data_IF_488247425667
#
_entry.id   IF_488247425667
#
_cell.length_a   1.000
_cell.length_b   1.000
_cell.length_c   1.000
_cell.angle_alpha   90.00
_cell.angle_beta   90.00
_cell.angle_gamma   90.00
#
_symmetry.space_group_name_H-M   'P 1'
#
loop_
_entity.id
_entity.type
_entity.pdbx_description
1 polymer ?
#
# COMPACT_ATOMS: atom_id res chain seq x y z
N UNK A 1 -2.85 -9.16 27.74
CA UNK A 1 -2.21 -8.26 27.19
C UNK A 1 -2.87 -7.30 27.43
N UNK A 2 -2.15 -5.71 27.81
CA UNK A 2 -3.27 -5.23 27.49
C UNK A 2 -4.42 -4.79 26.31
N UNK A 3 -5.56 -4.74 25.96
CA UNK A 3 -5.97 -4.26 25.05
C UNK A 3 -5.78 -3.18 24.65
N UNK A 4 -5.02 -2.57 23.26
CA UNK A 4 -4.01 -1.74 22.96
C UNK A 4 -5.37 -1.00 21.91
N UNK A 5 -6.46 -1.42 21.90
CA UNK A 5 -7.42 -1.16 21.14
C UNK A 5 -7.47 -1.25 19.53
N UNK A 6 -8.88 -0.84 18.77
CA UNK A 6 -8.68 -1.01 17.40
C UNK A 6 -7.63 -0.57 16.43
N UNK A 7 -7.29 -1.57 15.37
CA UNK A 7 -6.20 -0.92 14.91
C UNK A 7 -6.71 -1.22 13.31
N UNK A 8 -6.59 0.37 12.48
CA UNK A 8 -7.56 0.57 11.60
C UNK A 8 -6.61 0.83 10.36
N UNK A 9 -7.03 0.51 9.10
CA UNK A 9 -6.28 0.75 8.45
C UNK A 9 -7.48 1.51 6.82
N UNK A 10 -7.37 2.69 6.55
CA UNK A 10 -7.97 3.50 5.48
C UNK A 10 -7.19 3.35 3.90
N UNK A 11 -8.01 3.03 3.21
CA UNK A 11 -7.39 4.16 1.51
C UNK A 11 -8.27 4.76 1.15
N UNK A 12 -8.04 5.83 1.32
CA UNK A 12 -9.04 7.22 1.27
C UNK A 12 -8.38 7.57 -0.84
N UNK A 13 -8.98 7.11 -1.94
CA UNK A 13 -9.34 8.48 -2.96
C UNK A 13 -10.52 8.27 -2.90
N UNK A 14 -10.62 9.86 -3.23
CA UNK A 14 -11.62 11.30 -3.30
C UNK A 14 -13.26 10.40 -3.64
N UNK A 15 -13.21 9.52 -4.27
CA UNK A 15 -14.57 8.91 -4.99
C UNK A 15 -14.73 7.47 -3.66
N UNK A 16 -14.03 6.63 -3.40
CA UNK A 16 -14.08 5.29 -2.76
C UNK A 16 -13.23 5.44 -1.74
N UNK A 17 -13.71 4.89 -0.61
CA UNK A 17 -12.90 4.62 0.99
C UNK A 17 -13.13 2.99 1.12
N UNK A 18 -12.19 2.66 1.22
CA UNK A 18 -11.71 1.33 1.52
C UNK A 18 -11.28 1.21 3.23
N UNK A 19 -11.50 0.32 3.70
CA UNK A 19 -11.18 0.04 5.20
C UNK A 19 -10.90 -1.59 5.61
N UNK A 20 -9.40 -1.62 6.31
CA UNK A 20 -9.11 -2.67 7.37
C UNK A 20 -9.18 -2.47 8.17
N UNK A 21 -9.98 -3.55 9.50
CA UNK A 21 -9.14 -3.57 10.82
C UNK A 21 -8.59 -5.11 11.31
N UNK A 22 -7.29 -4.49 12.14
CA UNK A 22 -6.23 -5.80 12.15
C UNK A 22 -6.88 -6.55 13.31
N UNK A 23 -6.98 -7.80 12.71
CA UNK A 23 -7.39 -9.49 13.63
C UNK A 23 -5.79 -9.47 13.98
N UNK A 24 -6.20 -9.64 15.62
CA UNK A 24 -4.97 -10.10 16.47
C UNK A 24 -4.80 -11.68 16.94
N UNK A 25 -6.28 -12.11 16.13
CA UNK A 25 -6.18 -13.28 16.63
C UNK A 25 -5.68 -13.89 15.33
N UNK A 26 -5.89 -13.62 14.01
CA UNK A 26 -5.76 -13.93 12.79
C UNK A 26 -4.29 -13.62 12.64
N UNK A 27 -4.21 -12.27 12.85
CA UNK A 27 -2.00 -12.06 13.03
C UNK A 27 -2.43 -11.23 11.41
N UNK A 28 -3.85 -10.66 10.93
CA UNK A 28 -3.71 -9.83 9.78
C UNK A 28 -4.94 -9.12 9.51
N UNK A 29 -4.45 -7.94 8.69
CA UNK A 29 -5.53 -7.09 8.43
C UNK A 29 -7.18 -8.07 7.76
N UNK A 30 -8.01 -7.33 8.25
CA UNK A 30 -9.48 -8.14 7.61
C UNK A 30 -10.08 -6.92 7.14
N UNK A 31 -10.29 -6.93 5.44
CA UNK A 31 -11.26 -5.84 4.85
C UNK A 31 -12.67 -5.45 5.38
N UNK A 32 -13.09 -4.28 5.56
CA UNK A 32 -13.96 -4.07 5.73
C UNK A 32 -14.88 -3.78 4.25
N UNK A 33 -16.34 -3.27 4.53
CA UNK A 33 -16.73 -3.14 3.19
C UNK A 33 -16.62 -1.72 2.49
N UNK A 34 -16.61 -1.77 0.72
CA UNK A 34 -16.02 -0.61 0.84
C UNK A 34 -17.30 0.79 0.62
N UNK A 35 -16.79 1.89 0.83
CA UNK A 35 -18.40 2.76 1.39
C UNK A 35 -17.53 4.34 0.09
N UNK A 36 -18.47 4.39 -0.24
CA UNK A 36 -18.34 5.60 -1.97
C UNK A 36 -19.11 7.00 -1.02
N UNK A 37 -18.58 7.95 -1.30
CA UNK A 37 -19.43 9.35 -0.93
C UNK A 37 -19.35 9.75 0.36
N UNK A 38 -18.89 8.80 1.12
CA UNK A 38 -18.37 9.24 2.81
C UNK A 38 -17.29 10.31 2.94
N UNK A 39 -17.01 11.00 4.32
CA UNK A 39 -16.13 11.42 4.68
C UNK A 39 -15.26 11.28 5.55
N UNK A 40 -13.74 10.74 5.46
CA UNK A 40 -13.05 9.88 6.65
C UNK A 40 -13.80 10.13 7.74
N UNK A 41 -14.32 11.24 8.25
CA UNK A 41 -14.48 11.04 9.56
C UNK A 41 -15.87 10.26 9.22
N UNK A 42 -16.99 9.85 8.68
CA UNK A 42 -18.26 9.05 8.50
C UNK A 42 -17.89 7.22 8.13
N UNK A 43 -16.61 7.35 7.54
CA UNK A 43 -16.16 6.37 7.20
C UNK A 43 -15.48 5.54 8.85
N UNK A 44 -14.90 6.13 9.36
CA UNK A 44 -14.36 6.01 11.09
C UNK A 44 -15.62 5.48 12.08
N UNK A 45 -16.46 6.60 11.51
CA UNK A 45 -17.79 6.03 12.54
C UNK A 45 -18.56 4.94 11.97
N UNK A 46 -18.83 4.60 10.64
CA UNK A 46 -18.98 3.45 10.30
C UNK A 46 -18.59 2.10 10.60
N UNK A 47 -17.19 2.35 10.65
CA UNK A 47 -16.22 1.27 11.13
C UNK A 47 -16.15 0.69 12.44
N UNK A 48 -16.40 1.96 13.15
CA UNK A 48 -16.50 1.51 14.75
C UNK A 48 -17.94 1.14 15.27
N UNK A 49 -18.98 1.60 14.64
CA UNK A 49 -20.20 0.86 14.46
C UNK A 49 -20.70 0.94 15.93
N UNK A 50 -20.59 0.03 16.29
CA UNK A 50 -20.80 -0.24 18.07
C UNK A 50 -19.75 0.58 18.75
N UNK A 51 -18.58 0.23 18.27
CA UNK A 51 -17.27 0.77 19.33
C UNK A 51 -17.24 2.55 19.32
N UNK A 52 -16.57 3.23 20.60
CA UNK A 52 -16.45 4.45 20.66
C UNK A 52 -15.35 4.51 20.04
N UNK A 53 -14.41 5.90 19.92
CA UNK A 53 -13.47 6.51 18.93
C UNK A 53 -12.31 6.55 19.89
N UNK A 54 -12.17 6.23 21.54
CA UNK A 54 -11.59 5.74 22.56
C UNK A 54 -11.09 4.85 22.59
N UNK A 55 -11.71 3.48 21.85
CA UNK A 55 -11.10 2.15 22.12
C UNK A 55 -10.28 2.08 20.41
N UNK A 56 -10.19 3.32 19.32
CA UNK A 56 -9.00 3.13 18.43
C UNK A 56 -7.78 3.06 18.82
N UNK A 57 -6.93 2.37 18.97
CA UNK A 57 -5.49 2.74 19.16
C UNK A 57 -4.96 3.37 18.14
N UNK A 58 -4.77 2.66 17.14
CA UNK A 58 -3.83 3.29 16.10
C UNK A 58 -4.63 3.44 14.81
N UNK A 59 -4.34 4.26 13.50
CA UNK A 59 -5.29 4.67 12.61
C UNK A 59 -3.85 4.87 11.42
N UNK A 60 -4.20 4.33 10.15
CA UNK A 60 -3.42 5.11 9.40
C UNK A 60 -4.33 5.10 7.82
N UNK A 61 -4.05 6.62 7.51
CA UNK A 61 -4.65 6.84 6.17
C UNK A 61 -3.94 7.05 4.70
N UNK A 62 -4.08 5.88 3.90
CA UNK A 62 -3.08 6.26 2.66
C UNK A 62 -3.78 7.11 1.99
N UNK A 63 -3.06 8.16 1.95
CA UNK A 63 -3.76 9.13 0.39
C UNK A 63 -3.03 9.36 -0.77
N UNK A 64 -2.72 9.74 -1.91
CA UNK A 64 -2.27 10.18 -3.07
C UNK A 64 -0.81 10.80 -2.29
N UNK A 65 -1.30 11.58 -1.36
CA UNK A 65 -0.39 12.93 -1.00
C UNK A 65 -0.11 13.63 -2.33
N UNK A 66 -0.89 13.85 -2.74
CA UNK A 66 -0.48 15.26 -4.10
C UNK A 66 -0.53 16.63 -3.31
N UNK A 67 -1.32 16.75 -2.54
CA UNK A 67 -1.57 18.28 -2.30
C UNK A 67 -1.64 18.67 -0.55
N UNK A 68 -0.83 19.56 0.20
CA UNK A 68 -0.90 19.82 1.35
C UNK A 68 -2.35 20.10 1.74
N UNK A 69 -2.98 20.88 1.12
CA UNK A 69 -4.59 21.07 1.41
C UNK A 69 -4.75 19.62 2.09
N UNK A 70 -5.08 18.71 0.89
CA UNK A 70 -5.76 17.73 1.19
C UNK A 70 -5.07 16.46 2.32
N UNK A 71 -3.65 16.72 2.78
CA UNK A 71 -3.38 16.41 3.83
C UNK A 71 -3.72 16.71 5.41
N UNK A 72 -4.03 18.07 5.27
CA UNK A 72 -4.95 18.79 6.35
C UNK A 72 -6.02 18.64 6.42
N UNK A 73 -6.77 18.75 5.34
CA UNK A 73 -8.47 18.02 5.24
C UNK A 73 -8.60 16.60 6.24
N UNK A 74 -7.89 15.90 5.80
CA UNK A 74 -7.52 14.56 6.20
C UNK A 74 -7.37 14.48 7.72
N UNK A 75 -6.33 15.67 8.23
CA UNK A 75 -6.17 15.55 9.64
C UNK A 75 -7.04 16.40 10.18
N UNK A 76 -7.79 17.14 9.73
CA UNK A 76 -9.13 18.08 10.38
C UNK A 76 -10.03 16.83 10.51
N UNK A 77 -10.46 16.48 9.38
CA UNK A 77 -11.31 15.28 9.80
C UNK A 77 -11.01 13.85 11.02
N UNK A 78 -9.89 13.77 10.84
CA UNK A 78 -9.40 12.93 11.82
C UNK A 78 -9.84 13.39 13.58
N UNK A 79 -8.79 14.82 13.64
CA UNK A 79 -9.20 15.11 14.68
C UNK A 79 -10.47 15.96 15.03
N UNK A 80 -11.52 16.35 14.56
CA UNK A 80 -12.76 16.62 14.76
C UNK A 80 -13.37 14.85 15.37
N UNK A 81 -13.30 14.21 15.53
CA UNK A 81 -13.63 12.66 15.97
C UNK A 81 -13.27 12.36 17.44
N UNK A 82 -11.71 13.56 17.72
CA UNK A 82 -10.65 13.37 19.34
C UNK A 82 -9.93 12.36 18.75
N UNK A 83 -9.36 12.05 17.99
CA UNK A 83 -7.93 11.21 17.56
C UNK A 83 -6.82 11.99 17.46
N UNK A 84 -6.24 11.42 18.63
CA UNK A 84 -5.01 12.16 18.91
C UNK A 84 -4.24 12.40 17.32
N UNK A 85 -3.20 13.15 17.48
CA UNK A 85 -2.02 13.02 16.63
C UNK A 85 -1.26 11.94 16.62
N UNK A 86 -0.59 11.25 17.54
CA UNK A 86 0.02 10.32 18.07
C UNK A 86 -0.67 8.72 17.80
N UNK A 87 -1.64 8.71 17.80
CA UNK A 87 -2.87 7.60 17.44
C UNK A 87 -3.38 7.18 15.74
N UNK A 88 -2.90 8.40 14.79
CA UNK A 88 -2.70 8.19 13.50
C UNK A 88 -2.01 8.77 12.57
N UNK A 89 -1.70 8.34 11.77
CA UNK A 89 -0.72 8.47 10.64
C UNK A 89 -1.04 8.61 9.26
N UNK A 90 -0.46 9.99 8.32
CA UNK A 90 -1.05 9.53 7.16
C UNK A 90 0.23 8.69 6.13
N UNK A 91 0.24 8.23 5.29
CA UNK A 91 0.97 7.31 3.88
C UNK A 91 0.70 7.37 2.83
N UNK A 92 1.48 7.55 2.15
CA UNK A 92 1.40 7.86 0.52
C UNK A 92 1.54 6.20 0.04
N UNK A 93 1.01 5.89 -1.35
CA UNK A 93 1.32 4.37 -1.99
C UNK A 93 2.67 3.92 -1.81
N UNK A 94 3.62 4.26 -1.80
CA UNK A 94 4.59 3.12 -1.64
C UNK A 94 5.24 3.11 -0.28
N UNK A 95 4.72 3.85 0.58
CA UNK A 95 4.97 3.45 1.95
C UNK A 95 3.93 2.25 2.23
N UNK A 96 2.72 2.24 2.56
CA UNK A 96 1.80 1.43 2.53
C UNK A 96 1.82 0.19 1.92
N UNK A 97 2.26 0.36 0.22
CA UNK A 97 2.84 -1.15 0.05
C UNK A 97 3.92 -1.60 0.73
N UNK A 98 5.28 -0.50 1.37
CA UNK A 98 6.58 -0.79 1.63
C UNK A 98 5.72 -1.70 3.50
N UNK A 99 5.04 -1.44 4.08
CA UNK A 99 4.52 -1.95 5.39
C UNK A 99 3.56 -3.11 4.95
N UNK A 100 3.14 -2.96 3.58
CA UNK A 100 2.29 -4.46 3.17
C UNK A 100 3.37 -5.61 3.21
N UNK A 101 3.92 -5.61 1.95
CA UNK A 101 4.94 -5.76 1.40
C UNK A 101 6.12 -6.48 2.93
N UNK A 102 6.71 -6.13 3.69
CA UNK A 102 7.87 -6.57 4.29
C UNK A 102 7.02 -6.90 5.76
N UNK A 103 5.72 -7.10 5.77
CA UNK A 103 4.68 -7.83 6.76
C UNK A 103 4.72 -9.53 6.00
N UNK A 104 4.93 -9.69 4.87
CA UNK A 104 5.29 -11.12 4.00
C UNK A 104 6.29 -12.07 4.30
N UNK A 105 6.26 -12.67 4.25
CA UNK A 105 7.14 -14.14 4.28
C UNK A 105 8.42 -13.58 3.63
N UNK A 106 9.89 -13.28 4.14
CA UNK A 106 11.09 -13.19 3.91
C UNK A 106 11.53 -13.23 2.25
N UNK A 107 11.27 -14.17 1.91
CA UNK A 107 11.46 -15.23 0.61
C UNK A 107 10.45 -13.92 -0.55
N UNK A 108 9.77 -13.29 -0.44
CA UNK A 108 8.85 -12.62 -1.30
C UNK A 108 9.67 -11.10 -1.39
N UNK A 109 10.07 -10.68 -0.52
CA UNK A 109 10.88 -9.49 -0.89
C UNK A 109 12.62 -9.39 -0.85
N UNK A 110 13.07 -10.35 -0.29
CA UNK A 110 14.84 -10.23 -0.15
C UNK A 110 15.67 -9.74 -1.31
N UNK A 111 15.16 -10.64 -2.18
CA UNK A 111 15.62 -9.83 -3.58
C UNK A 111 15.20 -8.54 -4.29
N UNK A 112 14.43 -7.61 -3.32
CA UNK A 112 13.38 -6.91 -3.92
C UNK A 112 12.00 -7.12 -4.51
N UNK A 113 10.88 -6.05 -4.36
CA UNK A 113 9.46 -6.69 -4.62
C UNK A 113 8.88 -5.15 -5.04
N UNK A 114 7.85 -5.91 -5.99
CA UNK A 114 7.52 -4.90 -7.08
C UNK A 114 6.28 -4.67 -6.95
N UNK A 115 5.54 -3.10 -7.02
CA UNK A 115 4.23 -2.63 -7.20
C UNK A 115 3.96 -2.57 -8.41
N UNK A 116 3.06 -3.24 -9.19
CA UNK A 116 2.88 -2.43 -10.54
C UNK A 116 1.45 -2.02 -10.28
N UNK A 117 0.86 -0.40 -10.42
CA UNK A 117 -0.67 -0.30 -10.48
C UNK A 117 -1.04 0.38 -11.68
N UNK A 118 -2.20 -0.21 -12.27
CA UNK A 118 -2.50 0.27 -13.61
C UNK A 118 -4.04 0.50 -13.80
N UNK A 119 -3.93 1.69 -14.11
CA UNK A 119 -5.65 2.22 -14.48
C UNK A 119 -5.87 1.96 -15.40
N UNK A 120 -5.75 1.46 -16.78
CA UNK A 120 -5.98 1.11 -18.16
C UNK A 120 -5.24 1.97 -19.01
N UNK A 121 -4.59 3.08 -18.44
CA UNK A 121 -4.09 4.16 -19.20
C UNK A 121 -2.18 4.20 -18.56
N UNK A 122 -2.57 4.58 -17.64
CA UNK A 122 -0.97 4.74 -16.60
C UNK A 122 -0.87 3.68 -15.60
N UNK A 123 0.04 3.29 -15.89
CA UNK A 123 0.81 2.39 -14.89
C UNK A 123 2.11 2.80 -14.15
N UNK A 124 1.74 2.82 -12.59
CA UNK A 124 2.78 2.98 -11.88
C UNK A 124 3.74 1.52 -11.30
N UNK A 125 4.67 1.87 -10.89
CA UNK A 125 5.83 0.44 -10.64
C UNK A 125 6.37 1.50 -9.41
N UNK A 126 6.57 0.82 -8.54
CA UNK A 126 6.55 1.09 -7.25
C UNK A 126 7.66 -0.22 -6.67
N UNK A 127 9.21 0.00 -7.54
CA UNK A 127 9.87 -0.92 -6.44
C UNK A 127 10.76 -0.82 -5.03
N UNK A 128 11.22 -1.92 -4.09
CA UNK A 128 11.54 -1.78 -2.88
C UNK A 128 12.27 -2.68 -2.95
N UNK A 129 13.50 -2.17 -2.56
CA UNK A 129 14.85 -2.66 -2.60
C UNK A 129 15.25 -3.05 -0.94
N UNK A 130 15.86 -4.20 -0.62
CA UNK A 130 16.56 -4.45 0.59
C UNK A 130 17.98 -4.04 0.52
N UNK A 131 18.73 -3.14 1.48
CA UNK A 131 20.20 -2.92 1.44
C UNK A 131 20.58 -3.27 2.86
N UNK A 132 22.11 -3.36 2.84
CA UNK A 132 22.71 -2.91 4.06
C UNK A 132 23.96 -2.32 3.77
N UNK A 133 24.19 -1.00 4.81
CA UNK A 133 25.19 -0.86 4.13
C UNK A 133 25.96 -0.32 5.89
N UNK A 134 27.39 -0.74 6.13
CA UNK A 134 27.75 -0.14 7.39
C UNK A 134 27.14 -0.92 8.83
N UNK A 135 26.58 -2.13 8.29
CA UNK A 135 25.90 -2.83 9.38
C UNK A 135 24.13 -2.39 9.34
N UNK A 136 23.70 -0.98 8.88
CA UNK A 136 22.09 -0.49 8.72
C UNK A 136 21.75 -1.46 7.80
N UNK A 137 20.48 -2.10 8.26
CA UNK A 137 19.50 -2.14 7.09
C UNK A 137 18.58 -1.40 6.98
N UNK A 138 18.53 -0.81 5.55
CA UNK A 138 17.71 0.10 5.00
C UNK A 138 17.04 -0.92 3.42
N UNK A 139 16.02 -0.26 3.41
CA UNK A 139 14.66 -0.23 2.26
C UNK A 139 14.66 1.05 1.37
N UNK A 140 15.05 1.16 0.58
CA UNK A 140 14.67 1.87 -0.84
C UNK A 140 13.76 1.65 -2.01
N UNK A 141 13.02 2.55 -2.05
CA UNK A 141 12.15 3.00 -2.97
C UNK A 141 12.65 3.33 -4.05
N UNK A 142 11.90 3.15 -5.23
CA UNK A 142 12.10 3.77 -6.14
C UNK A 142 10.64 3.86 -7.35
N UNK A 143 10.28 4.81 -8.19
CA UNK A 143 8.67 4.73 -8.63
C UNK A 143 9.14 5.26 -9.97
N UNK A 144 8.59 4.58 -11.00
CA UNK A 144 8.56 5.26 -12.64
C UNK A 144 7.05 4.85 -12.66
N UNK A 145 6.64 5.66 -14.10
CA UNK A 145 5.50 5.88 -14.45
C UNK A 145 5.56 5.98 -15.65
N UNK A 146 4.54 5.32 -16.47
CA UNK A 146 4.49 4.90 -17.70
C UNK A 146 3.42 5.09 -18.46
N UNK A 147 2.75 6.21 -19.47
CA UNK A 147 1.92 6.09 -20.44
C UNK A 147 1.69 4.94 -21.27
N UNK A 148 0.56 4.19 -21.28
CA UNK A 148 0.37 3.34 -22.24
C UNK A 148 -0.95 4.21 -22.98
N UNK A 149 -0.26 4.65 -24.64
CA UNK A 149 -1.79 5.28 -25.11
C UNK A 149 -2.85 4.10 -25.76
N UNK A 150 -3.44 4.01 -25.11
CA UNK A 150 -4.76 3.46 -25.28
C UNK A 150 -5.37 3.85 -27.05
N UNK A 151 -5.16 4.62 -27.99
CA UNK A 151 -5.16 4.97 -29.06
C UNK A 151 -5.32 3.62 -30.33
N UNK A 152 -4.51 3.29 -30.04
CA UNK A 152 -3.90 1.83 -31.25
C UNK A 152 -4.22 0.74 -31.29
N UNK A 153 -5.17 0.42 -30.29
CA UNK A 153 -5.46 -1.09 -30.67
C UNK A 153 -4.60 -2.33 -29.93
N UNK A 154 -3.57 -1.48 -29.44
CA UNK A 154 -2.12 -2.45 -29.24
C UNK A 154 -1.54 -2.10 -27.72
N UNK A 155 -2.58 -1.77 -26.65
CA UNK A 155 -2.36 -1.49 -25.47
C UNK A 155 -1.77 -2.62 -24.68
N UNK A 156 -2.22 -3.50 -24.97
CA UNK A 156 -1.66 -4.80 -24.91
C UNK A 156 -0.33 -5.16 -24.86
N UNK A 157 -0.15 -5.66 -26.06
CA UNK A 157 1.11 -5.36 -26.36
C UNK A 157 2.48 -4.33 -26.21
N UNK A 158 1.68 -3.05 -25.54
CA UNK A 158 2.79 -1.97 -25.07
C UNK A 158 3.15 -2.35 -23.47
N UNK A 159 1.95 -2.24 -23.04
CA UNK A 159 2.18 -3.43 -21.80
C UNK A 159 2.68 -4.91 -21.60
N UNK A 160 2.82 -5.34 -22.15
CA UNK A 160 3.82 -6.88 -22.15
C UNK A 160 5.58 -6.21 -22.65
N UNK A 161 5.56 -5.51 -23.53
CA UNK A 161 6.43 -4.79 -23.84
C UNK A 161 7.57 -4.38 -22.87
N UNK A 162 6.39 -3.52 -22.46
CA UNK A 162 7.08 -2.16 -21.27
C UNK A 162 7.46 -3.29 -19.92
N UNK A 163 6.78 -3.85 -19.92
CA UNK A 163 6.77 -5.16 -18.23
C UNK A 163 8.07 -5.61 -18.60
N UNK A 164 7.95 -6.11 -19.82
CA UNK A 164 9.34 -7.30 -20.22
C UNK A 164 10.40 -6.55 -19.98
N UNK A 165 10.58 -5.09 -20.52
CA UNK A 165 11.93 -4.70 -20.54
C UNK A 165 12.41 -4.02 -19.39
N UNK A 166 11.35 -3.60 -18.58
CA UNK A 166 11.47 -3.36 -16.98
C UNK A 166 11.90 -4.56 -16.26
N UNK A 167 11.80 -5.43 -16.14
CA UNK A 167 12.57 -6.95 -15.64
C UNK A 167 13.75 -7.44 -16.38
N UNK A 168 13.62 -7.08 -17.57
CA UNK A 168 15.13 -7.23 -18.38
C UNK A 168 16.23 -6.19 -17.36
N UNK A 169 16.07 -5.21 -16.72
CA UNK A 169 16.20 -4.25 -15.99
C UNK A 169 16.65 -4.74 -14.70
N UNK A 170 15.76 -5.10 -13.90
CA UNK A 170 14.82 -4.98 -12.76
C UNK A 170 15.66 -6.28 -12.45
N UNK A 171 15.73 -7.10 -11.38
CA UNK A 171 15.40 -7.81 -10.33
C UNK A 171 14.43 -7.92 -9.35
N UNK A 172 13.07 -8.86 -9.45
CA UNK A 172 12.60 -8.83 -7.68
C UNK A 172 12.35 -10.18 -7.34
N UNK A 173 12.44 -10.46 -6.08
CA UNK A 173 11.59 -11.90 -5.57
C UNK A 173 9.81 -11.92 -6.12
N UNK A 174 8.89 -10.95 -5.91
CA UNK A 174 7.94 -11.01 -5.94
C UNK A 174 7.16 -9.44 -7.17
N UNK A 175 6.29 -9.84 -7.42
CA UNK A 175 5.46 -8.48 -7.79
C UNK A 175 3.95 -8.83 -7.73
N UNK A 176 3.94 -7.59 -7.02
CA UNK A 176 2.17 -7.93 -6.76
C UNK A 176 1.47 -6.30 -8.07
N UNK A 177 -0.02 -6.93 -8.40
CA UNK A 177 -1.00 -6.21 -9.70
C UNK A 177 -1.60 -5.53 -8.56
N UNK A 178 -2.06 -4.55 -8.98
CA UNK A 178 -2.96 -3.52 -8.86
C UNK A 178 -3.94 -3.22 -9.73
N UNK A 179 -5.05 -2.18 -9.23
CA UNK A 179 -5.20 -1.27 -10.28
C UNK A 179 -6.20 -1.91 -11.31
N UNK A 180 -7.36 -1.46 -11.43
CA UNK A 180 -8.96 -1.49 -12.41
C UNK A 180 -8.22 -2.44 -13.54
N UNK A 181 -7.18 -1.79 -14.19
CA UNK A 181 -6.40 -2.17 -15.52
C UNK A 181 -6.00 -3.68 -15.54
N UNK A 182 -6.13 -4.19 -14.24
CA UNK A 182 -5.35 -5.55 -14.08
C UNK A 182 -6.34 -6.74 -13.93
N UNK A 183 -7.07 -6.85 -14.97
CA UNK A 183 -8.15 -7.56 -15.01
C UNK A 183 -8.13 -9.07 -14.72
N UNK A 184 -7.99 -10.19 -13.63
CA UNK A 184 -7.00 -11.50 -13.99
C UNK A 184 -7.73 -12.10 -14.69
N UNK A 185 -9.01 -12.17 -15.34
CA UNK A 185 -9.78 -13.13 -16.15
C UNK A 185 -9.62 -13.09 -17.37
N UNK A 186 -8.76 -11.06 -17.84
CA UNK A 186 -8.53 -10.93 -19.06
C UNK A 186 -6.77 -9.91 -18.89
N UNK A 187 -5.91 -11.01 -18.21
CA UNK A 187 -4.82 -10.52 -18.80
C UNK A 187 -4.09 -10.97 -20.10
N UNK A 188 -3.33 -9.55 -20.25
CA UNK A 188 -2.97 -10.14 -21.71
C UNK A 188 -1.95 -10.83 -22.07
N UNK A 189 -2.04 -11.36 -23.20
CA UNK A 189 -1.49 -12.54 -23.83
C UNK A 189 0.06 -12.26 -23.49
N UNK A 190 0.80 -13.21 -22.93
CA UNK A 190 2.62 -13.34 -22.80
C UNK A 190 2.38 -12.58 -21.26
N UNK A 191 1.69 -12.09 -21.01
CA UNK A 191 1.95 -10.82 -19.64
C UNK A 191 2.70 -11.89 -18.19
N UNK A 192 1.70 -12.64 -18.19
CA UNK A 192 1.70 -13.65 -17.15
C UNK A 192 3.06 -14.72 -17.37
N UNK A 193 3.59 -14.90 -18.16
CA UNK A 193 4.78 -15.30 -18.28
C UNK A 193 6.22 -14.67 -18.16
N UNK A 194 5.83 -13.33 -18.81
CA UNK A 194 7.00 -12.33 -18.15
C UNK A 194 6.59 -11.91 -16.78
N UNK A 195 5.67 -12.22 -16.33
CA UNK A 195 5.15 -11.21 -14.25
C UNK A 195 5.89 -12.90 -13.70
N UNK A 196 6.04 -14.01 -13.87
CA UNK A 196 6.46 -15.17 -13.50
C UNK A 196 7.62 -15.47 -13.32
N UNK A 197 8.53 -15.06 -14.68
CA UNK A 197 9.65 -15.48 -14.79
C UNK A 197 11.30 -15.30 -13.65
N UNK A 198 10.85 -16.44 -13.30
CA UNK A 198 11.82 -16.19 -11.71
C UNK A 198 11.20 -15.42 -10.54
N UNK A 199 10.38 -15.11 -10.40
CA UNK A 199 9.59 -14.75 -9.42
C UNK A 199 8.27 -14.89 -9.13
N UNK A 200 7.77 -15.04 -8.00
CA UNK A 200 5.65 -14.80 -7.87
C UNK A 200 5.42 -13.73 -8.30
N UNK A 201 3.97 -13.67 -8.74
CA UNK A 201 2.97 -12.79 -8.97
C UNK A 201 1.50 -12.90 -8.25
N UNK A 202 1.91 -12.05 -8.25
CA UNK A 202 0.32 -11.85 -7.32
C UNK A 202 -0.71 -10.83 -7.97
N UNK A 203 -1.89 -10.88 -7.69
CA UNK A 203 -3.26 -10.10 -7.99
C UNK A 203 -4.22 -9.87 -7.01
N UNK A 204 -3.82 -8.59 -6.63
CA UNK A 204 -4.82 -7.46 -5.81
C UNK A 204 -5.19 -6.57 -5.23
N UNK A 205 -6.57 -6.31 -4.97
CA UNK A 205 -7.41 -5.05 -5.29
C UNK A 205 -7.19 -3.81 -4.18
N UNK A 206 -6.69 -4.80 -2.84
CA UNK A 206 -6.87 -4.45 -1.38
C UNK A 206 -5.17 -4.43 -0.45
N UNK A 207 -4.64 -4.10 -1.11
CA UNK A 207 -3.10 -3.93 -1.20
C UNK A 207 -2.37 -2.36 -0.64
N UNK A 208 -3.35 -1.33 -0.74
CA UNK A 208 -3.16 -0.62 -0.49
C UNK A 208 -3.65 0.22 1.18
N UNK A 209 -5.13 -0.52 1.10
CA UNK A 209 -5.65 -0.61 2.54
C UNK A 209 -4.87 -1.39 3.52
N UNK A 210 -4.18 -2.55 3.12
CA UNK A 210 -4.19 -3.63 4.23
C UNK A 210 -2.61 -3.29 4.47
N UNK A 211 -1.64 -2.32 3.61
CA UNK A 211 -0.53 -1.98 4.03
C UNK A 211 -1.04 -0.44 5.08
N UNK A 212 -1.96 -0.26 4.55
CA UNK A 212 -1.86 1.42 6.04
C UNK A 212 -2.77 0.67 7.04
N UNK A 213 -3.14 -0.45 6.88
CA UNK A 213 -3.29 -1.55 8.41
C UNK A 213 -2.25 -1.51 9.26
N UNK A 214 -1.59 -1.95 7.88
CA UNK A 214 -0.15 -2.71 9.02
C UNK A 214 0.87 -1.81 9.07
N UNK A 215 0.97 -0.38 8.61
CA UNK A 215 1.10 0.84 9.09
C UNK A 215 0.84 1.06 10.38
N UNK A 216 -0.83 0.95 10.53
CA UNK A 216 -1.30 1.58 11.71
C UNK A 216 -1.19 0.63 12.86
N UNK A 217 -0.59 -0.88 12.63
CA UNK A 217 -0.55 -1.97 13.67
C UNK A 217 1.21 -1.50 13.94
N UNK A 218 2.28 -1.36 12.77
CA UNK A 218 4.02 -0.85 13.05
C UNK A 218 3.91 0.05 13.92
N UNK A 219 2.68 0.90 13.90
CA UNK A 219 2.82 2.46 15.30
C UNK A 219 2.75 2.06 16.54
N UNK A 220 2.47 0.95 16.88
CA UNK A 220 2.14 0.30 18.17
C UNK A 220 3.45 -0.84 18.77
N UNK A 221 3.30 -1.44 17.82
CA UNK A 221 4.51 -3.02 17.65
C UNK A 221 5.59 -2.95 17.69
N UNK A 222 6.19 -2.12 16.04
CA UNK A 222 7.22 -1.87 16.13
C UNK A 222 7.87 -2.72 15.74
N UNK A 223 7.22 -3.89 15.06
CA UNK A 223 8.08 -5.31 14.52
C UNK A 223 7.74 -5.67 13.46
N UNK A 224 7.46 -4.88 12.49
CA UNK A 224 7.49 -5.18 11.01
C UNK A 224 8.97 -4.47 10.42
N UNK A 225 9.22 -3.46 11.02
CA UNK A 225 10.84 -2.75 10.40
C UNK A 225 11.75 -2.80 11.55
N UNK A 226 11.50 -3.64 12.62
CA UNK A 226 12.68 -4.12 13.67
C UNK A 226 13.73 -3.75 13.04
N UNK A 227 14.90 -2.83 13.37
CA UNK A 227 16.33 -2.08 13.27
C UNK A 227 16.20 -2.33 11.25
N UNK A 228 15.42 -2.00 10.76
CA UNK A 228 15.14 -1.61 9.16
C UNK A 228 14.53 0.10 9.19
N UNK A 229 15.67 0.81 8.55
CA UNK A 229 15.34 2.35 7.99
C UNK A 229 14.18 2.32 6.46
N UNK A 230 13.09 2.83 6.42
CA UNK A 230 12.60 3.05 5.26
C UNK A 230 12.96 4.26 4.34
N UNK A 231 13.81 4.34 3.35
CA UNK A 231 13.86 5.62 2.49
C UNK A 231 12.79 5.70 1.50
N UNK A 232 11.91 6.61 1.79
CA UNK A 232 11.02 7.38 0.48
C UNK A 232 12.17 8.27 0.01
N UNK A 233 11.48 7.83 -1.83
CA UNK A 233 12.09 9.20 -2.57
C UNK A 233 13.67 9.88 -1.86
N UNK A 234 14.29 9.04 -1.11
CA UNK A 234 15.83 9.53 -0.91
C UNK A 234 16.09 9.91 0.72
N UNK A 235 14.66 10.20 1.22
CA UNK A 235 14.71 10.65 2.80
C UNK A 235 14.23 9.77 3.52
N UNK A 236 15.30 10.26 4.74
CA UNK A 236 14.70 8.88 6.03
C UNK A 236 13.28 9.27 6.61
N UNK A 237 12.50 8.86 6.72
CA UNK A 237 11.63 8.81 7.70
C UNK A 237 11.80 7.97 8.57
N UNK A 238 12.27 9.28 9.92
CA UNK A 238 12.65 8.77 11.36
C UNK A 238 10.78 8.56 11.79
N UNK A 239 10.46 7.36 12.43
CA UNK A 239 9.42 6.90 13.03
C UNK A 239 9.66 7.50 13.94
#
# INVERSE_FOLDING_TARGET
>A
MKDQGLIIGIEYDKSVIQACVYDMRAGIPVACDEVSGLSIADAIRRILGRYNVDEIGSLCVKSGLSDIEELNDISDQINSLGINENQYMITGPIQSFAYYAYSQQKELYKSGVVLMDYDGQIINIYRLSYNTADGVQYIVSAHEQYTIDSQSGMSDKKLVEYVSDYFSRNTASSVYLTGKGFDVKKLPDGLSKVLVNGRKAYIGQNLYVRGACYAAYENIYHDIFDNVTLLVDGCIKVN
#
